data_IF_788493804051
#
_entry.id   IF_788493804051
#
_cell.length_a   1.000
_cell.length_b   1.000
_cell.length_c   1.000
_cell.angle_alpha   90.00
_cell.angle_beta   90.00
_cell.angle_gamma   90.00
#
_symmetry.space_group_name_H-M   'P 1'
#
loop_
_entity.id
_entity.type
_entity.pdbx_description
1 polymer ?
#
# COMPACT_ATOMS: atom_id res chain seq x y z
N UNK A 1 -7.42 -25.52 6.37
CA UNK A 1 -7.01 -24.11 6.35
C UNK A 1 -7.82 -22.46 6.33
N UNK A 2 -7.81 -21.83 6.74
CA UNK A 2 -8.56 -20.54 7.42
C UNK A 2 -8.03 -19.43 6.30
N UNK A 3 -9.18 -19.20 5.07
CA UNK A 3 -8.63 -18.30 3.54
C UNK A 3 -10.01 -17.33 3.80
N UNK A 4 -9.49 -15.95 4.14
CA UNK A 4 -10.62 -14.95 4.63
C UNK A 4 -10.62 -14.21 3.12
N UNK A 5 -11.58 -13.36 2.28
CA UNK A 5 -11.59 -13.11 1.19
C UNK A 5 -12.08 -11.59 1.15
N UNK A 6 -11.72 -10.41 1.19
CA UNK A 6 -12.41 -9.16 1.27
C UNK A 6 -12.63 -8.12 0.09
N UNK A 7 -13.08 -7.48 -0.45
CA UNK A 7 -13.25 -6.62 -0.61
C UNK A 7 -14.75 -5.45 -0.95
N UNK A 8 -14.41 -4.25 -1.82
CA UNK A 8 -16.25 -4.09 -1.67
C UNK A 8 -16.65 -4.96 -2.20
N UNK A 9 -18.74 -4.39 -2.28
CA UNK A 9 -19.41 -4.80 -3.59
C UNK A 9 -19.16 -4.93 -4.77
N UNK A 10 -19.49 -5.76 -5.80
CA UNK A 10 -18.84 -5.88 -7.04
C UNK A 10 -17.40 -6.21 -7.30
N UNK A 11 -16.65 -6.15 -6.61
CA UNK A 11 -15.48 -6.81 -6.73
C UNK A 11 -14.79 -8.13 -7.18
N UNK A 12 -16.39 -8.72 -7.44
CA UNK A 12 -15.79 -10.38 -7.73
C UNK A 12 -15.08 -10.86 -6.82
N UNK A 13 -15.62 -10.92 -5.66
CA UNK A 13 -15.51 -11.63 -4.17
C UNK A 13 -15.79 -13.34 -4.72
N UNK A 14 -17.24 -13.56 -4.41
CA UNK A 14 -17.89 -14.78 -4.32
C UNK A 14 -17.69 -15.63 -5.76
N UNK A 15 -17.53 -14.59 -7.10
CA UNK A 15 -16.89 -15.19 -8.21
C UNK A 15 -15.75 -15.89 -8.68
N UNK A 16 -14.55 -14.91 -7.90
CA UNK A 16 -13.19 -15.68 -8.03
C UNK A 16 -13.30 -16.71 -6.54
N UNK A 17 -13.96 -16.71 -5.67
CA UNK A 17 -13.68 -17.55 -4.77
C UNK A 17 -14.58 -19.33 -5.25
N UNK A 18 -15.47 -19.11 -5.54
CA UNK A 18 -16.25 -20.18 -6.19
C UNK A 18 -15.22 -20.82 -7.44
N UNK A 19 -14.47 -19.84 -8.40
CA UNK A 19 -13.53 -20.86 -9.08
C UNK A 19 -12.16 -21.05 -8.78
N UNK A 20 -11.91 -20.68 -7.30
CA UNK A 20 -10.54 -21.26 -6.44
C UNK A 20 -11.54 -22.54 -5.73
N UNK A 21 -12.37 -22.67 -5.34
CA UNK A 21 -12.80 -23.96 -4.42
C UNK A 21 -13.03 -24.90 -5.57
N UNK A 22 -13.48 -24.73 -6.42
CA UNK A 22 -13.89 -25.33 -7.76
C UNK A 22 -12.57 -26.04 -8.21
N UNK A 23 -11.74 -25.36 -8.58
CA UNK A 23 -10.20 -26.04 -8.86
C UNK A 23 -9.66 -26.89 -7.71
N UNK A 24 -9.79 -26.41 -6.49
CA UNK A 24 -9.00 -26.63 -5.45
C UNK A 24 -9.76 -28.01 -5.21
N UNK A 25 -11.27 -28.46 -4.91
CA UNK A 25 -12.15 -29.31 -5.23
C UNK A 25 -11.52 -30.33 -5.82
N UNK A 26 -11.94 -29.98 -6.88
CA UNK A 26 -11.51 -31.27 -8.38
C UNK A 26 -10.02 -31.49 -8.14
N UNK A 27 -9.53 -31.17 -8.13
CA UNK A 27 -7.79 -31.39 -7.72
C UNK A 27 -7.41 -32.13 -6.96
N UNK A 28 -8.01 -31.87 -5.63
CA UNK A 28 -7.92 -32.88 -4.09
C UNK A 28 -8.88 -34.06 -3.85
N UNK A 29 -9.83 -33.66 -5.00
CA UNK A 29 -11.02 -34.59 -5.11
C UNK A 29 -11.96 -34.46 -3.48
N UNK A 30 -12.17 -33.85 -2.95
CA UNK A 30 -12.27 -32.95 -1.99
C UNK A 30 -14.17 -32.45 -2.25
N UNK A 31 -15.25 -33.14 -0.80
CA UNK A 31 -16.66 -32.76 -0.94
C UNK A 31 -16.09 -30.93 -0.34
N UNK A 32 -17.32 -30.62 -1.07
CA UNK A 32 -17.51 -29.29 -0.81
C UNK A 32 -18.45 -28.58 0.11
N UNK A 33 -19.07 -27.62 1.26
CA UNK A 33 -20.10 -27.32 1.53
C UNK A 33 -20.10 -25.59 1.59
N UNK A 34 -21.43 -24.96 1.53
CA UNK A 34 -21.72 -23.44 1.49
C UNK A 34 -23.05 -23.37 2.34
N UNK A 35 -22.95 -22.04 2.73
CA UNK A 35 -23.87 -21.38 3.27
C UNK A 35 -25.35 -21.35 2.44
N UNK A 36 -25.00 -21.60 1.42
CA UNK A 36 -26.30 -21.37 1.03
C UNK A 36 -26.82 -19.71 0.40
N UNK A 37 -25.94 -19.16 0.47
CA UNK A 37 -25.95 -17.34 0.46
C UNK A 37 -25.66 -17.37 -1.44
N UNK A 38 -25.77 -18.26 -1.70
CA UNK A 38 -25.60 -18.30 -3.25
C UNK A 38 -26.33 -19.55 -3.87
N UNK A 39 -27.44 -19.55 -4.69
CA UNK A 39 -27.81 -20.69 -5.44
C UNK A 39 -27.11 -21.70 -6.57
N UNK A 40 -26.41 -22.63 -6.38
CA UNK A 40 -26.36 -23.17 -7.26
C UNK A 40 -27.08 -23.55 -8.25
N UNK A 41 -26.42 -23.49 -9.91
CA UNK A 41 -27.83 -24.38 -11.40
C UNK A 41 -27.51 -25.59 -11.39
N UNK A 42 -28.94 -26.03 -11.46
CA UNK A 42 -29.24 -27.30 -11.35
C UNK A 42 -28.05 -28.22 -12.41
N UNK A 43 -27.78 -29.21 -12.47
CA UNK A 43 -26.85 -29.66 -12.96
C UNK A 43 -25.85 -29.29 -13.28
N UNK A 44 -25.33 -28.10 -13.28
CA UNK A 44 -24.12 -26.88 -13.39
C UNK A 44 -23.38 -28.11 -12.44
N UNK A 45 -21.75 -27.08 -12.80
CA UNK A 45 -20.73 -26.99 -11.90
C UNK A 45 -20.37 -27.56 -10.68
N UNK A 46 -21.35 -26.90 -10.02
CA UNK A 46 -21.54 -26.98 -8.16
C UNK A 46 -22.58 -27.60 -7.74
N UNK A 47 -23.29 -28.51 -8.60
CA UNK A 47 -24.42 -29.11 -8.06
C UNK A 47 -23.93 -29.94 -7.25
N UNK A 48 -22.86 -30.77 -6.93
CA UNK A 48 -22.31 -31.60 -6.02
C UNK A 48 -22.15 -31.10 -5.19
N UNK A 49 -22.34 -29.41 -4.98
CA UNK A 49 -22.07 -28.82 -3.98
C UNK A 49 -23.03 -29.33 -2.72
N UNK A 50 -22.51 -29.24 -1.17
CA UNK A 50 -23.94 -29.77 -0.11
C UNK A 50 -24.54 -28.13 0.61
N UNK A 51 -24.95 -27.52 0.77
CA UNK A 51 -25.57 -26.68 1.15
C UNK A 51 -25.85 -27.52 3.04
N UNK A 52 -25.18 -26.21 4.06
CA UNK A 52 -25.35 -26.41 5.14
C UNK A 52 -25.60 -25.74 6.32
N UNK A 53 -26.02 -25.35 7.08
CA UNK A 53 -26.32 -24.11 8.26
C UNK A 53 -24.46 -24.00 8.53
N UNK A 54 -24.17 -23.05 9.16
CA UNK A 54 -22.45 -22.53 9.63
C UNK A 54 -22.23 -23.98 10.79
N UNK A 55 -23.29 -23.63 11.70
CA UNK A 55 -23.68 -24.14 12.80
C UNK A 55 -23.42 -25.69 13.01
N UNK A 56 -23.49 -26.82 11.92
CA UNK A 56 -23.43 -27.62 11.37
C UNK A 56 -22.34 -28.70 11.05
N UNK A 57 -21.52 -27.01 10.83
CA UNK A 57 -20.06 -27.52 10.21
C UNK A 57 -19.18 -28.71 10.45
N UNK A 58 -19.26 -28.76 11.45
CA UNK A 58 -18.62 -30.01 12.56
C UNK A 58 -18.74 -31.64 12.27
N UNK A 59 -20.27 -31.39 11.96
CA UNK A 59 -20.87 -32.73 11.43
C UNK A 59 -20.15 -33.18 10.05
N UNK A 60 -19.80 -32.35 9.08
CA UNK A 60 -19.29 -33.08 7.96
C UNK A 60 -18.07 -33.52 7.91
N UNK A 61 -17.43 -34.32 6.89
CA UNK A 61 -16.44 -34.91 7.00
C UNK A 61 -15.16 -34.78 6.82
N UNK A 62 -14.67 -35.01 7.08
CA UNK A 62 -12.71 -35.07 7.03
C UNK A 62 -12.46 -34.32 6.20
N UNK A 63 -11.71 -33.37 5.50
CA UNK A 63 -10.79 -33.00 4.48
C UNK A 63 -12.20 -31.83 3.70
N UNK A 64 -13.24 -32.00 3.96
CA UNK A 64 -14.50 -30.77 3.18
C UNK A 64 -13.92 -29.59 3.82
N UNK A 65 -14.12 -29.12 1.71
CA UNK A 65 -13.73 -27.66 2.21
C UNK A 65 -14.83 -26.65 1.95
N UNK A 66 -15.10 -26.07 3.01
CA UNK A 66 -15.92 -24.75 3.13
C UNK A 66 -16.08 -23.43 2.21
N UNK A 67 -17.26 -22.85 1.93
CA UNK A 67 -17.66 -21.83 1.28
C UNK A 67 -18.29 -21.26 2.14
N UNK A 68 -17.86 -19.85 3.04
CA UNK A 68 -18.97 -19.65 4.06
C UNK A 68 -19.20 -18.33 3.28
N UNK A 69 -20.16 -17.69 2.11
CA UNK A 69 -20.41 -16.02 1.83
C UNK A 69 -21.15 -15.27 2.16
N UNK A 70 -20.72 -14.15 2.27
CA UNK A 70 -21.25 -13.25 3.66
C UNK A 70 -21.24 -13.72 4.40
N UNK A 71 -19.99 -14.01 5.09
CA UNK A 71 -19.78 -14.78 6.38
C UNK A 71 -20.62 -14.07 8.13
N UNK A 72 -20.26 -12.76 7.74
CA UNK A 72 -20.45 -11.64 9.08
C UNK A 72 -21.56 -11.92 9.23
N UNK A 73 -22.47 -12.66 8.38
CA UNK A 73 -23.77 -13.13 9.32
C UNK A 73 -23.82 -14.54 10.10
N UNK A 74 -23.30 -15.29 9.91
CA UNK A 74 -22.52 -16.78 10.71
C UNK A 74 -21.47 -16.28 11.48
N UNK A 75 -20.43 -15.00 11.55
CA UNK A 75 -19.66 -14.79 12.16
C UNK A 75 -19.49 -13.76 12.70
N UNK A 76 -20.66 -12.68 13.44
CA UNK A 76 -21.11 -11.71 13.38
C UNK A 76 -20.07 -11.00 14.76
N UNK A 77 -19.43 -9.86 14.72
CA UNK A 77 -18.93 -9.21 15.49
C UNK A 77 -19.22 -9.34 16.81
N UNK A 78 -18.56 -9.91 17.69
CA UNK A 78 -18.96 -10.21 19.66
C UNK A 78 -18.00 -8.83 20.32
N UNK A 79 -18.99 -8.73 21.73
CA UNK A 79 -18.29 -7.86 22.34
C UNK A 79 -16.88 -8.24 22.55
N UNK A 80 -15.93 -7.64 23.47
CA UNK A 80 -14.89 -7.90 23.99
C UNK A 80 -14.98 -9.16 25.46
N UNK A 81 -15.93 -8.97 26.13
CA UNK A 81 -16.36 -9.96 27.24
C UNK A 81 -17.21 -11.18 26.72
N UNK A 82 -17.60 -11.28 25.52
CA UNK A 82 -18.99 -12.19 24.89
C UNK A 82 -18.28 -13.24 25.26
N UNK A 83 -18.81 -14.69 25.60
CA UNK A 83 -17.97 -16.01 25.44
C UNK A 83 -18.08 -16.04 23.70
N UNK A 84 -17.06 -17.00 23.74
CA UNK A 84 -17.30 -17.35 22.19
C UNK A 84 -17.92 -18.97 21.91
N UNK A 85 -18.88 -18.74 20.84
CA UNK A 85 -19.64 -20.17 20.66
C UNK A 85 -18.93 -21.24 20.05
N UNK A 86 -19.32 -22.58 20.81
CA UNK A 86 -18.68 -23.57 20.40
C UNK A 86 -18.69 -23.94 18.97
N UNK A 87 -19.16 -23.72 17.89
CA UNK A 87 -19.15 -23.53 16.60
C UNK A 87 -17.90 -22.85 16.04
N UNK A 88 -17.93 -22.18 17.16
CA UNK A 88 -16.52 -21.01 16.43
C UNK A 88 -15.21 -20.84 16.83
N UNK A 89 -15.56 -21.34 18.80
CA UNK A 89 -14.20 -21.80 19.02
C UNK A 89 -13.78 -23.45 18.37
N UNK A 90 -14.10 -23.92 17.74
CA UNK A 90 -13.71 -25.23 17.58
C UNK A 90 -13.26 -24.61 16.25
N UNK A 91 -13.55 -23.93 15.42
CA UNK A 91 -12.58 -23.49 14.01
C UNK A 91 -11.20 -23.42 14.20
N UNK A 92 -10.62 -23.14 15.87
CA UNK A 92 -9.33 -23.38 16.24
C UNK A 92 -8.94 -25.03 16.03
N UNK A 93 -9.39 -25.87 15.73
CA UNK A 93 -8.82 -27.48 15.21
C UNK A 93 -9.54 -27.46 14.02
N UNK A 94 -10.09 -27.00 13.31
CA UNK A 94 -10.04 -27.70 11.78
C UNK A 94 -8.68 -28.07 11.23
N UNK A 95 -7.88 -27.70 11.36
CA UNK A 95 -6.91 -28.23 11.06
C UNK A 95 -6.70 -29.97 11.12
N UNK A 96 -6.69 -30.58 12.27
CA UNK A 96 -6.76 -31.49 12.85
C UNK A 96 -7.56 -32.54 11.46
N UNK A 97 -8.89 -31.73 11.62
CA UNK A 97 -9.37 -32.76 10.41
C UNK A 97 -9.65 -32.47 9.00
N UNK A 98 -8.49 -31.81 8.48
CA UNK A 98 -7.89 -31.28 7.04
C UNK A 98 -9.07 -30.21 6.68
N UNK A 99 -10.03 -29.93 7.32
CA UNK A 99 -11.05 -29.04 7.06
C UNK A 99 -10.26 -27.68 6.59
N UNK A 100 -10.94 -26.52 5.39
CA UNK A 100 -10.47 -26.19 4.71
C UNK A 100 -11.69 -24.75 4.85
N UNK A 101 -11.97 -23.85 5.10
CA UNK A 101 -12.72 -22.52 5.26
C UNK A 101 -12.41 -20.86 4.33
N UNK A 102 -13.12 -20.87 3.37
CA UNK A 102 -13.24 -19.69 2.53
C UNK A 102 -14.19 -18.66 3.26
N UNK A 103 -13.35 -17.88 3.50
CA UNK A 103 -14.86 -16.69 4.51
C UNK A 103 -14.76 -15.32 3.44
N UNK A 104 -15.70 -15.20 3.12
CA UNK A 104 -15.94 -14.18 2.38
C UNK A 104 -16.82 -13.06 2.69
N UNK A 105 -16.34 -11.84 2.91
CA UNK A 105 -17.38 -10.79 3.46
C UNK A 105 -16.42 -9.68 2.84
N UNK A 106 -16.90 -8.47 3.21
CA UNK A 106 -16.73 -7.10 2.26
C UNK A 106 -15.23 -6.54 3.04
N UNK A 107 -15.13 -6.72 4.66
CA UNK A 107 -14.27 -6.08 4.88
C UNK A 107 -13.91 -6.69 6.07
N UNK A 108 -12.69 -7.21 6.71
CA UNK A 108 -12.01 -7.68 8.20
C UNK A 108 -12.75 -7.52 9.28
N UNK A 109 -13.02 -6.53 9.46
CA UNK A 109 -13.50 -5.90 10.87
C UNK A 109 -15.35 -6.30 11.00
N UNK A 110 -15.96 -7.05 9.68
CA UNK A 110 -17.14 -7.37 10.52
C UNK A 110 -17.44 -8.60 10.57
N UNK A 111 -16.46 -9.21 10.79
CA UNK A 111 -16.38 -10.86 11.40
C UNK A 111 -15.67 -10.54 12.99
N UNK A 112 -16.16 -12.08 13.50
CA UNK A 112 -15.58 -12.25 14.40
C UNK A 112 -13.96 -12.12 14.96
N UNK A 113 -13.66 -11.16 15.92
CA UNK A 113 -12.34 -10.82 16.36
C UNK A 113 -11.65 -12.22 16.46
N UNK A 114 -11.86 -13.31 17.09
CA UNK A 114 -11.21 -14.86 17.22
C UNK A 114 -11.28 -15.49 15.75
N UNK A 115 -11.72 -15.11 14.96
CA UNK A 115 -12.12 -15.57 13.19
C UNK A 115 -10.80 -15.43 13.29
N UNK A 116 -10.63 -14.03 12.94
CA UNK A 116 -9.16 -13.08 12.51
C UNK A 116 -8.14 -13.24 12.81
N UNK A 117 -8.08 -13.88 14.15
CA UNK A 117 -6.38 -14.43 14.82
C UNK A 117 -6.55 -15.19 13.98
N UNK A 118 -7.20 -16.46 14.14
CA UNK A 118 -6.88 -17.70 13.48
C UNK A 118 -6.73 -17.73 11.68
N UNK A 119 -6.68 -16.80 11.30
CA UNK A 119 -6.77 -16.85 9.74
C UNK A 119 -4.70 -16.42 9.78
N UNK A 120 -4.43 -17.17 9.67
CA UNK A 120 -2.94 -17.34 8.79
C UNK A 120 -1.99 -18.08 8.32
N UNK A 121 -0.80 -17.93 8.18
CA UNK A 121 0.00 -18.76 7.51
C UNK A 121 -0.19 -20.47 7.87
N UNK A 122 -0.25 -21.55 6.97
CA UNK A 122 -0.62 -21.56 5.55
C UNK A 122 -1.74 -20.75 5.15
N UNK A 123 -2.74 -20.60 5.53
CA UNK A 123 -4.00 -19.44 5.10
C UNK A 123 -3.29 -18.28 4.70
N UNK A 124 -4.46 -17.64 4.35
CA UNK A 124 -3.90 -15.73 3.84
C UNK A 124 -5.35 -15.18 3.75
N UNK A 125 -4.76 -14.02 3.75
CA UNK A 125 -6.07 -12.32 3.23
C UNK A 125 -5.98 -12.47 2.31
N UNK A 126 -7.04 -12.31 1.57
CA UNK A 126 -6.76 -11.83 0.35
C UNK A 126 -8.21 -10.80 -0.11
N UNK A 127 -7.69 -9.38 -0.58
CA UNK A 127 -8.33 -8.46 -0.61
C UNK A 127 -8.57 -8.22 -2.10
N UNK A 128 -9.78 -7.97 -2.83
CA UNK A 128 -10.31 -7.33 -3.84
C UNK A 128 -10.67 -6.50 -4.11
N UNK A 129 -9.42 -5.33 -4.85
CA UNK A 129 -10.16 -4.24 -5.47
C UNK A 129 -10.23 -4.20 -7.23
N UNK A 130 -11.50 -3.35 -6.98
CA UNK A 130 -11.67 -3.28 -8.81
C UNK A 130 -10.69 -2.59 -9.44
N UNK A 131 -10.60 -2.68 -10.44
CA UNK A 131 -9.56 -1.62 -10.93
C UNK A 131 -9.79 -1.23 -12.72
N UNK A 132 -10.32 0.34 -12.29
CA UNK A 132 -11.07 1.23 -13.12
C UNK A 132 -12.47 0.29 -13.42
N UNK A 133 -12.92 -0.11 -12.90
CA UNK A 133 -13.93 -0.51 -13.60
C UNK A 133 -14.14 -1.32 -14.55
N UNK A 134 -12.90 -1.85 -14.80
CA UNK A 134 -13.22 -3.03 -15.72
C UNK A 134 -13.05 -4.28 -15.07
N UNK A 135 -13.33 -5.41 -15.67
CA UNK A 135 -13.83 -6.78 -15.27
C UNK A 135 -12.17 -7.40 -15.32
N UNK A 136 -11.56 -6.74 -14.18
CA UNK A 136 -9.96 -7.09 -13.77
C UNK A 136 -10.12 -6.34 -12.42
N UNK A 137 -9.43 -6.81 -11.43
CA UNK A 137 -9.05 -6.99 -9.87
C UNK A 137 -7.65 -7.07 -9.71
N UNK A 138 -7.26 -5.70 -8.84
CA UNK A 138 -6.20 -6.44 -8.11
C UNK A 138 -6.33 -6.84 -6.81
N UNK A 139 -5.80 -8.07 -6.91
CA UNK A 139 -5.55 -9.36 -5.41
C UNK A 139 -4.84 -9.11 -4.74
N UNK A 140 -4.80 -8.64 -3.52
CA UNK A 140 -3.55 -8.36 -2.34
C UNK A 140 -3.95 -9.27 -1.64
N UNK A 141 -2.56 -10.28 -1.16
CA UNK A 141 -2.46 -11.20 -0.17
C UNK A 141 -1.70 -10.98 0.81
N UNK A 142 -2.08 -11.24 1.99
CA UNK A 142 -1.44 -11.41 2.86
C UNK A 142 -0.98 -12.57 3.98
N UNK A 143 -0.55 -12.76 4.68
CA UNK A 143 -0.33 -13.91 5.32
C UNK A 143 -0.98 -14.03 6.48
N UNK A 144 -1.81 -13.04 6.65
CA UNK A 144 -2.39 -12.86 8.22
C UNK A 144 -3.34 -11.73 7.62
N UNK A 145 -4.18 -11.30 8.89
CA UNK A 145 -5.53 -10.10 7.96
C UNK A 145 -4.88 -8.89 8.52
N UNK A 146 -5.30 -8.53 7.75
CA UNK A 146 -4.88 -6.90 7.56
C UNK A 146 -6.09 -5.94 7.46
N UNK A 147 -6.28 -5.49 8.60
CA UNK A 147 -6.95 -4.35 8.56
C UNK A 147 -7.35 -3.24 7.95
N UNK A 148 -6.21 -2.55 7.38
CA UNK A 148 -5.97 -1.38 6.95
C UNK A 148 -6.17 -1.73 5.04
N UNK A 149 -6.53 -3.23 4.97
CA UNK A 149 -6.53 -3.33 3.40
C UNK A 149 -7.40 -3.04 2.37
N UNK A 150 -8.10 -1.71 2.97
CA UNK A 150 -8.74 -0.78 1.66
C UNK A 150 -8.39 0.33 2.06
N UNK A 151 -6.83 0.85 2.31
CA UNK A 151 -6.35 1.94 2.63
C UNK A 151 -5.45 1.80 1.31
N UNK A 152 -4.65 2.85 0.34
CA UNK A 152 -4.16 3.65 -0.05
C UNK A 152 -2.49 3.04 0.15
N UNK A 153 -1.85 2.32 -0.74
CA UNK A 153 -0.70 2.10 -0.14
C UNK A 153 -0.42 0.28 0.54
N UNK A 154 -1.86 -0.07 1.22
CA UNK A 154 -1.94 -1.57 1.47
C UNK A 154 -0.90 -2.70 0.56
N UNK A 155 -1.13 -2.28 -0.94
CA UNK A 155 -0.30 -3.32 -1.74
C UNK A 155 1.14 -3.46 -1.42
N UNK A 156 1.93 -2.75 -0.59
CA UNK A 156 2.81 -2.10 -0.27
C UNK A 156 3.71 -3.42 0.96
N UNK A 157 2.58 -3.83 1.88
CA UNK A 157 2.79 -4.82 2.63
C UNK A 157 2.24 -6.73 1.97
N UNK A 158 1.88 -6.35 1.00
CA UNK A 158 1.57 -7.86 0.37
C UNK A 158 1.79 -8.26 -0.62
N UNK A 159 1.29 -9.07 -1.16
CA UNK A 159 1.71 -10.13 -2.32
C UNK A 159 0.34 -9.45 -3.77
N UNK A 160 0.51 -8.47 -4.38
CA UNK A 160 -0.14 -7.96 -5.42
C UNK A 160 -0.44 -8.81 -6.81
N UNK A 161 -1.30 -9.16 -7.65
CA UNK A 161 -1.57 -9.93 -8.26
C UNK A 161 -3.16 -9.26 -9.32
N UNK A 162 -2.74 -9.62 -10.49
CA UNK A 162 -4.28 -8.77 -11.22
C UNK A 162 -4.66 -10.25 -11.25
N UNK A 163 -6.15 -10.32 -11.56
CA UNK A 163 -7.22 -11.79 -11.81
C UNK A 163 -8.25 -10.91 -12.20
N UNK A 164 -8.71 -11.45 -13.81
CA UNK A 164 -9.70 -11.31 -14.67
C UNK A 164 -10.79 -11.89 -13.78
N UNK A 165 -12.42 -11.13 -14.04
CA UNK A 165 -13.08 -12.41 -13.76
C UNK A 165 -13.74 -13.56 -14.53
N UNK A 166 -13.43 -14.08 -13.94
CA UNK A 166 -13.87 -15.85 -14.66
C UNK A 166 -15.16 -15.89 -15.11
N UNK A 167 -15.62 -15.48 -16.32
CA UNK A 167 -16.52 -15.50 -17.16
C UNK A 167 -17.26 -16.81 -17.17
N UNK A 168 -16.46 -17.91 -17.26
CA UNK A 168 -17.30 -19.52 -16.90
C UNK A 168 -18.04 -19.65 -15.49
N UNK A 169 -18.07 -18.53 -14.74
CA UNK A 169 -18.40 -19.19 -13.56
C UNK A 169 -19.41 -18.13 -13.31
N UNK A 170 -19.81 -17.18 -14.12
CA UNK A 170 -21.23 -16.74 -14.40
C UNK A 170 -22.55 -17.92 -14.86
N UNK A 171 -22.15 -18.66 -15.35
CA UNK A 171 -22.95 -19.82 -15.75
C UNK A 171 -23.25 -20.51 -14.36
N UNK A 172 -22.81 -20.63 -13.07
CA UNK A 172 -22.29 -22.35 -12.31
C UNK A 172 -23.35 -21.63 -11.23
N UNK A 173 -23.39 -20.22 -10.66
CA UNK A 173 -24.61 -19.88 -10.03
C UNK A 173 -25.59 -19.00 -10.25
N UNK A 174 -27.27 -18.81 -9.73
CA UNK A 174 -27.65 -17.29 -9.97
C UNK A 174 -27.41 -16.42 -9.33
N UNK A 175 -26.78 -15.11 -9.72
CA UNK A 175 -26.26 -14.10 -9.43
C UNK A 175 -27.16 -13.30 -9.37
N UNK A 176 -27.74 -12.32 -8.10
CA UNK A 176 -28.60 -11.39 -8.32
C UNK A 176 -28.73 -10.63 -9.65
N UNK A 177 -30.13 -10.54 -10.10
CA UNK A 177 -30.49 -10.12 -11.16
C UNK A 177 -30.26 -8.58 -11.48
N UNK A 178 -29.86 -7.81 -11.00
CA UNK A 178 -29.32 -6.93 -10.84
C UNK A 178 -27.93 -5.79 -10.88
N UNK A 179 -27.49 -5.84 -11.86
CA UNK A 179 -25.91 -5.12 -11.90
C UNK A 179 -26.01 -4.17 -11.91
N UNK A 180 -26.42 -3.02 -11.21
CA UNK A 180 -26.09 -1.73 -11.01
C UNK A 180 -25.14 -1.04 -10.59
N UNK A 181 -23.69 -1.87 -11.29
CA UNK A 181 -22.56 -1.24 -11.51
C UNK A 181 -22.05 -0.45 -12.66
N UNK A 182 -22.40 1.01 -12.44
CA UNK A 182 -21.98 1.68 -13.43
C UNK A 182 -20.21 2.10 -13.75
N UNK A 183 -19.93 1.37 -14.29
CA UNK A 183 -18.31 1.76 -15.18
C UNK A 183 -18.07 2.92 -14.97
N UNK A 184 -16.73 3.21 -14.08
CA UNK A 184 -16.36 4.84 -14.09
C UNK A 184 -15.29 4.73 -14.54
N UNK A 185 -15.04 5.22 -15.77
CA UNK A 185 -13.70 5.51 -16.39
C UNK A 185 -12.65 6.81 -15.72
N UNK A 186 -11.79 6.20 -14.66
CA UNK A 186 -11.00 7.77 -14.32
C UNK A 186 -10.85 8.69 -15.01
N UNK A 187 -10.87 10.11 -14.46
CA UNK A 187 -10.82 11.28 -15.62
C UNK A 187 -8.98 10.98 -15.86
N UNK A 188 -8.25 10.24 -15.27
CA UNK A 188 -7.03 10.23 -15.38
C UNK A 188 -6.55 9.56 -17.30
N UNK A 189 -7.50 8.49 -17.61
CA UNK A 189 -7.23 7.83 -18.88
C UNK A 189 -7.63 9.32 -19.92
N UNK A 190 -9.47 9.70 -19.79
CA UNK A 190 -9.22 10.68 -21.04
C UNK A 190 -8.24 11.96 -20.65
N UNK A 191 -7.51 12.26 -19.80
CA UNK A 191 -6.98 13.42 -19.81
C UNK A 191 -5.64 12.50 -20.49
N UNK A 192 -5.05 11.08 -20.53
CA UNK A 192 -4.10 10.70 -21.01
C UNK A 192 -4.45 10.37 -22.81
N UNK A 193 -5.92 10.26 -22.82
CA UNK A 193 -6.08 10.18 -24.48
C UNK A 193 -6.27 11.74 -24.64
N UNK A 194 -6.37 12.19 -24.43
CA UNK A 194 -6.37 13.71 -24.69
C UNK A 194 -5.03 14.13 -24.86
N UNK A 195 -3.91 14.16 -23.95
CA UNK A 195 -2.63 13.98 -24.35
C UNK A 195 -1.82 13.57 -25.06
N UNK A 196 -2.48 12.33 -25.88
CA UNK A 196 -1.89 11.31 -27.23
C UNK A 196 -2.16 11.95 -28.33
N UNK A 197 -3.74 12.74 -28.45
CA UNK A 197 -3.94 13.17 -29.36
C UNK A 197 -3.49 14.49 -29.69
N UNK A 198 -3.51 15.67 -28.61
CA UNK A 198 -3.12 16.74 -28.70
C UNK A 198 -2.14 17.26 -28.52
N UNK A 199 -0.86 16.24 -28.23
CA UNK A 199 1.13 16.02 -28.26
C UNK A 199 0.96 16.18 -29.93
N UNK A 200 0.81 14.95 -30.74
CA UNK A 200 1.07 15.06 -32.39
C UNK A 200 0.45 16.50 -33.15
N UNK A 201 -0.71 16.75 -32.77
CA UNK A 201 -0.87 18.23 -33.12
C UNK A 201 -0.44 19.15 -33.11
N UNK A 202 -0.16 19.45 -31.47
CA UNK A 202 0.72 20.58 -31.27
C UNK A 202 1.77 20.56 -31.97
N UNK A 203 2.78 19.41 -32.00
CA UNK A 203 3.68 19.42 -32.48
C UNK A 203 3.88 19.84 -34.27
N UNK A 204 2.85 19.14 -35.22
CA UNK A 204 2.06 19.31 -36.30
C UNK A 204 2.29 21.01 -36.71
N UNK A 205 1.64 21.64 -35.97
CA UNK A 205 0.93 22.88 -36.29
C UNK A 205 2.45 24.00 -35.50
N UNK A 206 3.08 23.02 -34.56
CA UNK A 206 4.78 23.66 -34.59
C UNK A 206 5.78 23.86 -35.53
N UNK A 207 5.73 22.35 -35.68
CA UNK A 207 6.52 22.07 -37.28
C UNK A 207 6.02 23.07 -38.30
N UNK A 208 4.92 23.00 -38.66
CA UNK A 208 4.18 23.72 -40.04
C UNK A 208 4.44 25.08 -39.67
N UNK A 209 4.31 26.08 -38.70
CA UNK A 209 4.95 27.62 -38.41
C UNK A 209 5.87 27.59 -38.47
N UNK A 210 7.04 26.84 -38.17
CA UNK A 210 8.58 27.09 -37.83
C UNK A 210 8.91 26.68 -39.80
N UNK A 211 8.19 25.72 -40.34
CA UNK A 211 8.56 25.63 -41.89
C UNK A 211 8.09 26.64 -42.85
N UNK A 212 6.97 27.18 -42.78
CA UNK A 212 6.08 28.49 -43.14
C UNK A 212 7.24 29.82 -43.04
N UNK A 213 7.49 30.05 -41.43
CA UNK A 213 8.36 31.45 -41.59
C UNK A 213 9.77 30.90 -41.92
N UNK A 214 10.34 29.98 -42.03
CA UNK A 214 12.19 29.17 -42.73
C UNK A 214 11.48 29.94 -44.63
N UNK A 215 10.50 29.26 -44.74
CA UNK A 215 10.15 29.75 -46.04
C UNK A 215 9.83 30.80 -46.92
N UNK A 216 9.25 31.63 -45.86
CA UNK A 216 8.87 33.12 -45.62
C UNK A 216 10.18 34.03 -45.80
N UNK A 217 10.93 33.57 -44.97
CA UNK A 217 12.72 34.16 -44.84
C UNK A 217 14.00 34.41 -45.63
N UNK A 218 13.32 33.59 -46.95
CA UNK A 218 14.30 33.00 -48.06
C UNK A 218 14.31 33.81 -48.78
N UNK A 219 13.58 35.14 -48.95
CA UNK A 219 13.35 36.45 -49.92
C UNK A 219 14.01 37.80 -49.52
N UNK A 220 14.18 38.06 -48.49
CA UNK A 220 14.83 39.17 -48.16
C UNK A 220 16.07 39.03 -47.10
N UNK A 221 17.02 39.00 -47.66
CA UNK A 221 18.08 39.53 -46.74
C UNK A 221 19.31 39.01 -47.86
N UNK A 222 19.84 39.82 -48.87
CA UNK A 222 20.97 40.78 -49.18
C UNK A 222 21.36 42.27 -48.71
N UNK A 223 22.21 42.61 -48.23
CA UNK A 223 23.01 43.70 -47.63
C UNK A 223 23.06 43.67 -45.89
N UNK A 224 23.83 43.74 -45.30
CA UNK A 224 24.68 44.69 -45.17
C UNK A 224 26.23 44.43 -44.05
N UNK A 225 27.43 44.39 -44.22
CA UNK A 225 28.24 43.61 -42.94
C UNK A 225 28.71 45.20 -42.57
N UNK A 226 28.48 45.02 -41.31
CA UNK A 226 29.11 45.90 -39.96
C UNK A 226 30.03 45.31 -38.71
N UNK A 227 30.85 45.60 -38.79
CA UNK A 227 31.70 45.32 -37.57
C UNK A 227 31.67 45.21 -35.89
N UNK A 228 32.45 44.89 -34.78
CA UNK A 228 31.77 44.71 -33.67
C UNK A 228 32.37 45.23 -32.82
N UNK A 229 31.33 45.46 -31.66
CA UNK A 229 31.54 46.29 -30.66
C UNK A 229 31.86 45.32 -29.62
N UNK A 230 32.82 45.49 -29.28
CA UNK A 230 32.84 44.65 -27.54
C UNK A 230 32.38 45.56 -26.37
N UNK A 231 31.15 45.17 -25.08
CA UNK A 231 31.39 45.70 -23.91
C UNK A 231 29.88 44.80 -23.25
N UNK A 232 30.24 44.26 -21.78
CA UNK A 232 29.03 44.90 -21.32
C UNK A 232 28.08 43.67 -20.86
N UNK A 233 28.56 43.23 -19.61
CA UNK A 233 27.60 41.71 -18.60
C UNK A 233 26.76 42.51 -17.99
N UNK A 234 25.69 42.98 -18.06
CA UNK A 234 24.65 42.51 -17.42
C UNK A 234 23.17 41.81 -18.10
N UNK A 235 22.37 41.48 -17.19
CA UNK A 235 21.06 40.48 -17.12
C UNK A 235 20.45 40.91 -17.78
N UNK A 236 19.77 40.27 -18.70
CA UNK A 236 18.85 40.37 -19.54
C UNK A 236 17.81 39.54 -19.67
N UNK A 237 16.84 39.43 -18.88
CA UNK A 237 15.35 38.66 -18.93
C UNK A 237 15.62 39.06 -20.68
N UNK A 238 14.92 38.09 -21.23
CA UNK A 238 14.17 37.99 -22.45
C UNK A 238 14.91 37.73 -23.91
N UNK A 239 16.17 37.79 -23.82
CA UNK A 239 17.13 38.01 -25.15
C UNK A 239 16.66 36.22 -25.63
N UNK A 240 16.18 36.16 -26.66
CA UNK A 240 16.86 34.83 -27.82
C UNK A 240 18.23 34.43 -27.90
N UNK A 241 18.46 33.38 -27.64
CA UNK A 241 19.81 32.96 -27.72
C UNK A 241 20.45 32.74 -29.33
N UNK A 242 21.50 33.22 -29.69
CA UNK A 242 21.56 32.72 -30.89
C UNK A 242 22.07 31.31 -30.74
N UNK A 243 22.39 30.85 -32.08
CA UNK A 243 21.79 29.09 -31.87
C UNK A 243 23.27 28.38 -31.44
N UNK A 244 24.70 29.39 -31.63
CA UNK A 244 26.17 28.99 -31.19
C UNK A 244 25.71 29.30 -29.45
N UNK A 245 25.18 30.38 -29.01
CA UNK A 245 24.87 30.78 -27.51
C UNK A 245 24.01 29.06 -26.85
N UNK A 246 22.77 29.15 -27.92
CA UNK A 246 22.06 27.45 -27.73
C UNK A 246 22.98 26.33 -27.24
N UNK A 247 23.80 26.18 -27.84
CA UNK A 247 25.00 24.82 -28.17
C UNK A 247 25.62 24.83 -26.76
N UNK A 248 26.11 26.09 -26.92
CA UNK A 248 27.56 26.65 -25.89
C UNK A 248 26.83 26.03 -24.03
N UNK A 249 25.36 26.60 -24.08
CA UNK A 249 25.19 26.24 -22.76
C UNK A 249 24.50 24.94 -22.32
N UNK A 250 24.50 24.26 -23.51
CA UNK A 250 24.33 22.41 -23.60
C UNK A 250 25.21 21.82 -23.18
N UNK A 251 26.55 22.39 -23.68
CA UNK A 251 27.62 21.47 -23.49
C UNK A 251 28.19 20.63 -22.38
N UNK A 252 28.32 19.74 -21.60
CA UNK A 252 28.78 19.32 -20.43
C UNK A 252 29.85 20.01 -20.14
N UNK A 253 29.95 20.13 -18.77
CA UNK A 253 31.27 20.65 -18.08
C UNK A 253 32.37 19.68 -18.05
N UNK A 254 31.52 17.88 -17.74
CA UNK A 254 32.62 17.08 -17.47
C UNK A 254 31.68 16.00 -18.39
N UNK A 255 32.68 15.66 -19.13
CA UNK A 255 32.14 14.57 -20.11
C UNK A 255 31.57 12.96 -19.47
N UNK A 256 30.36 13.06 -20.33
CA UNK A 256 29.74 11.80 -20.21
C UNK A 256 28.62 11.94 -18.53
N UNK A 257 28.59 13.54 -18.30
CA UNK A 257 27.28 14.12 -17.62
C UNK A 257 26.83 14.88 -18.00
N UNK A 258 25.83 14.79 -18.70
CA UNK A 258 24.87 15.78 -19.18
C UNK A 258 24.07 16.66 -18.41
N UNK A 259 24.20 16.39 -16.97
CA UNK A 259 23.26 17.48 -15.94
C UNK A 259 24.33 18.75 -15.64
N UNK A 260 25.90 18.48 -16.06
CA UNK A 260 27.12 19.13 -15.77
C UNK A 260 26.70 20.56 -16.53
N UNK A 261 25.85 20.69 -17.71
CA UNK A 261 25.86 21.73 -18.16
C UNK A 261 25.40 22.95 -18.07
N UNK A 262 25.47 24.17 -18.50
CA UNK A 262 24.96 25.63 -17.69
C UNK A 262 24.22 25.77 -17.91
N UNK A 263 22.88 25.32 -18.81
CA UNK A 263 21.58 25.25 -19.13
C UNK A 263 20.87 24.68 -17.79
N UNK A 264 21.59 23.64 -16.95
CA UNK A 264 20.98 22.44 -15.93
C UNK A 264 21.44 23.48 -14.55
N UNK A 265 22.30 24.29 -14.51
CA UNK A 265 22.87 25.18 -13.31
C UNK A 265 22.02 25.74 -12.35
N UNK A 266 20.43 26.19 -12.91
CA UNK A 266 19.25 26.43 -11.46
C UNK A 266 18.81 25.50 -11.25
N UNK A 267 19.01 24.00 -11.59
CA UNK A 267 18.27 22.86 -11.35
C UNK A 267 18.70 21.56 -10.48
N UNK A 268 20.23 22.01 -10.99
CA UNK A 268 21.10 21.32 -10.24
C UNK A 268 21.88 21.90 -8.88
N UNK A 269 20.85 22.31 -8.16
CA UNK A 269 22.05 23.02 -7.30
C UNK A 269 22.13 22.40 -6.31
N UNK A 270 23.13 21.88 -5.40
CA UNK A 270 23.17 21.03 -4.44
C UNK A 270 22.85 21.09 -3.32
N UNK A 271 21.56 20.20 -2.74
CA UNK A 271 20.21 20.50 -1.89
C UNK A 271 21.05 19.64 -0.75
N UNK A 272 22.13 18.73 -0.85
CA UNK A 272 22.48 18.05 0.70
C UNK A 272 24.39 18.10 0.34
N UNK A 273 25.12 18.45 1.66
CA UNK A 273 26.53 18.50 1.69
C UNK A 273 26.51 16.57 1.33
N UNK A 274 27.64 16.22 1.02
CA UNK A 274 27.94 14.97 1.26
C UNK A 274 28.78 14.45 2.78
N UNK A 275 28.25 13.72 3.33
CA UNK A 275 29.01 13.41 5.10
C UNK A 275 29.30 11.96 5.14
N UNK A 276 30.17 11.98 5.97
CA UNK A 276 30.78 10.20 6.50
C UNK A 276 29.17 9.73 7.63
N UNK A 277 28.26 9.19 6.59
CA UNK A 277 27.15 8.43 7.58
C UNK A 277 27.27 7.47 8.07
N UNK A 278 28.17 6.26 7.41
CA UNK A 278 28.80 5.02 7.55
C UNK A 278 30.07 4.80 7.75
N UNK A 279 30.71 4.41 8.74
CA UNK A 279 32.47 4.25 8.36
C UNK A 279 32.88 2.79 8.48
N UNK A 280 33.00 1.89 8.13
CA UNK A 280 33.35 0.45 8.69
C UNK A 280 34.94 0.16 8.29
N UNK A 281 35.87 -0.66 9.01
CA UNK A 281 36.77 -1.28 8.99
C UNK A 281 36.60 -2.64 8.63
N UNK A 282 37.26 -3.03 7.65
CA UNK A 282 37.39 -4.56 7.32
C UNK A 282 38.79 -5.10 6.65
N UNK A 283 39.06 -5.99 7.95
CA UNK A 283 40.34 -6.08 8.28
C UNK A 283 41.34 -4.64 8.73
N UNK A 284 41.87 -4.28 7.84
CA UNK A 284 42.75 -3.08 7.92
C UNK A 284 42.52 -1.75 7.00
N UNK A 285 41.63 -2.25 6.44
CA UNK A 285 41.07 -1.02 5.59
C UNK A 285 39.72 -0.55 6.00
N UNK A 286 39.73 0.81 5.74
CA UNK A 286 38.54 1.62 6.69
C UNK A 286 38.57 2.48 5.34
N UNK A 287 36.84 2.28 5.10
CA UNK A 287 35.79 2.84 4.65
C UNK A 287 34.68 3.75 4.75
N UNK A 288 34.77 4.66 4.11
CA UNK A 288 33.21 5.32 4.78
C UNK A 288 32.45 5.91 3.51
N UNK A 289 31.35 5.85 4.12
CA UNK A 289 30.54 6.01 2.64
C UNK A 289 29.23 7.30 3.04
N UNK A 290 28.65 8.00 2.22
CA UNK A 290 27.83 9.05 2.55
C UNK A 290 26.93 8.78 2.66
N UNK A 291 25.78 9.44 3.47
CA UNK A 291 24.04 9.10 3.29
C UNK A 291 23.62 8.37 2.08
N UNK A 292 24.02 8.43 1.31
CA UNK A 292 23.38 8.05 -0.15
C UNK A 292 24.22 6.67 -0.25
N UNK A 293 24.83 6.16 0.53
CA UNK A 293 25.81 5.23 0.24
C UNK A 293 27.30 4.70 -0.84
N UNK A 294 27.21 6.02 -1.30
CA UNK A 294 28.80 6.67 -1.86
C UNK A 294 29.86 6.53 -1.04
N UNK A 295 30.61 5.65 -1.75
CA UNK A 295 32.18 5.99 -1.05
C UNK A 295 32.54 7.18 -0.92
N UNK A 296 33.28 7.51 -0.05
CA UNK A 296 33.78 9.11 0.35
C UNK A 296 34.90 8.58 0.65
N UNK A 297 36.01 8.84 -0.44
CA UNK A 297 37.41 8.88 -0.38
C UNK A 297 38.11 10.30 1.14
N UNK A 298 38.47 9.57 1.72
CA UNK A 298 38.98 9.88 2.79
C UNK A 298 40.46 9.32 3.41
N UNK A 299 41.51 10.19 4.06
CA UNK A 299 42.51 9.43 4.50
C UNK A 299 42.22 8.38 5.70
N UNK A 300 42.97 7.61 5.63
CA UNK A 300 42.49 6.68 6.77
C UNK A 300 42.73 6.81 8.24
N UNK A 301 43.45 7.25 9.15
CA UNK A 301 43.93 7.85 9.81
C UNK A 301 42.20 8.45 10.46
N UNK A 302 41.89 9.99 9.64
CA UNK A 302 40.30 9.97 9.88
C UNK A 302 38.86 8.61 9.79
N UNK A 303 39.05 8.16 9.21
CA UNK A 303 38.00 7.04 8.99
C UNK A 303 38.52 6.35 10.24
N UNK A 304 39.65 6.30 10.20
CA UNK A 304 39.47 5.51 12.00
C UNK A 304 38.82 5.92 13.03
N UNK A 305 39.94 7.39 12.94
CA UNK A 305 39.18 8.21 13.85
C UNK A 305 37.38 8.56 14.12
N UNK A 306 36.75 8.13 13.05
CA UNK A 306 35.27 8.43 13.05
C UNK A 306 34.73 7.35 13.63
N UNK A 307 35.52 6.23 13.20
CA UNK A 307 34.47 4.93 13.88
C UNK A 307 35.06 4.87 14.99
N UNK A 308 36.35 5.08 15.96
CA UNK A 308 36.50 5.49 16.99
C UNK A 308 35.53 6.03 17.49
N UNK A 309 35.05 7.23 17.17
CA UNK A 309 34.51 9.09 18.33
C UNK A 309 33.48 9.01 17.81
N UNK A 310 33.24 8.98 16.51
CA UNK A 310 32.32 9.44 15.87
C UNK A 310 31.96 10.90 14.85
N UNK A 311 31.33 10.62 14.69
CA UNK A 311 31.19 12.44 13.68
C UNK A 311 30.14 12.82 13.63
N UNK A 312 30.24 14.22 14.11
CA UNK A 312 28.70 15.19 14.45
C UNK A 312 28.52 15.90 13.35
N UNK A 313 27.54 15.98 12.87
CA UNK A 313 27.04 16.67 12.15
C UNK A 313 26.36 18.24 12.58
N UNK A 314 27.61 19.25 12.04
CA UNK A 314 27.17 20.81 12.00
C UNK A 314 26.48 21.27 11.72
N UNK A 315 26.05 21.25 10.20
CA UNK A 315 25.06 21.16 9.65
C UNK A 315 23.04 20.97 9.53
N UNK A 316 22.57 21.31 9.31
CA UNK A 316 21.24 21.13 9.16
C UNK A 316 20.67 20.56 7.90
N UNK A 317 20.80 19.47 8.01
CA UNK A 317 20.44 18.16 7.24
C UNK A 317 18.93 18.90 6.48
N UNK A 318 18.88 18.49 5.13
CA UNK A 318 17.25 18.56 4.83
C UNK A 318 16.62 18.18 5.47
N UNK A 319 15.21 18.71 5.70
CA UNK A 319 14.52 18.17 5.86
C UNK A 319 14.05 16.98 4.94
N UNK A 320 14.03 15.62 5.25
CA UNK A 320 13.47 14.78 4.41
C UNK A 320 12.02 14.55 4.34
N UNK A 321 11.99 15.13 3.60
CA UNK A 321 10.17 15.17 3.00
C UNK A 321 9.44 14.07 3.64
N UNK A 322 9.62 13.93 5.04
CA UNK A 322 8.27 13.28 5.64
C UNK A 322 7.31 13.52 5.09
N UNK A 323 6.15 12.74 4.40
CA UNK A 323 5.33 12.95 3.43
C UNK A 323 4.73 14.51 3.91
N UNK A 324 4.10 14.62 3.94
CA UNK A 324 3.67 15.99 4.39
C UNK A 324 2.20 15.11 5.14
N UNK A 325 1.72 15.74 6.12
CA UNK A 325 1.11 15.35 7.03
C UNK A 325 -0.27 15.80 6.41
N UNK A 326 -1.43 14.66 5.76
CA UNK A 326 -2.26 15.61 5.32
C UNK A 326 -2.95 16.63 5.41
N UNK A 327 -3.48 17.85 4.96
CA UNK A 327 -3.93 18.93 5.24
C UNK A 327 -4.60 18.20 6.63
N UNK A 328 -4.57 19.12 8.05
CA UNK A 328 -5.05 19.14 9.06
C UNK A 328 -6.74 19.23 8.96
N UNK A 329 -7.49 18.91 8.26
CA UNK A 329 -9.13 19.17 8.55
C UNK A 329 -9.44 20.63 9.52
N UNK A 330 -9.26 21.62 8.78
CA UNK A 330 -9.63 22.94 9.69
C UNK A 330 -10.51 22.27 10.53
N UNK A 331 -10.32 22.72 11.80
CA UNK A 331 -11.41 22.42 13.03
C UNK A 331 -12.08 23.73 12.96
N UNK A 332 -13.53 23.48 12.26
CA UNK A 332 -14.10 25.03 12.70
C UNK A 332 -13.79 25.23 14.22
N UNK A 333 -13.76 26.53 14.21
CA UNK A 333 -13.96 27.20 15.34
C UNK A 333 -14.84 26.47 16.07
N UNK A 334 -14.88 26.34 17.59
CA UNK A 334 -15.74 25.59 18.70
C UNK A 334 -15.76 27.03 18.94
N UNK A 335 -17.52 27.20 18.78
CA UNK A 335 -17.82 28.60 19.93
C UNK A 335 -17.72 28.27 21.59
N UNK A 336 -17.64 29.18 22.25
CA UNK A 336 -17.33 28.67 23.57
C UNK A 336 -18.76 28.71 24.13
N UNK A 337 -19.26 27.64 24.30
CA UNK A 337 -20.79 27.18 25.58
C UNK A 337 -20.76 28.18 26.63
N UNK A 338 -21.47 28.98 27.15
CA UNK A 338 -21.40 29.53 28.08
C UNK A 338 -21.62 28.26 29.45
N UNK A 339 -20.39 28.73 30.43
CA UNK A 339 -20.19 27.53 31.39
C UNK A 339 -21.46 27.96 31.94
N UNK A 340 -22.11 26.38 32.83
CA UNK A 340 -22.96 26.29 33.50
C UNK A 340 -22.26 26.15 34.78
N UNK A 341 -22.70 26.74 36.07
CA UNK A 341 -22.01 26.23 37.46
C UNK A 341 -22.16 25.04 37.30
N UNK A 342 -20.87 24.07 37.65
CA UNK A 342 -20.71 22.92 38.24
C UNK A 342 -21.38 22.40 40.01
N UNK A 343 -21.96 22.08 40.27
CA UNK A 343 -22.05 21.84 41.75
C UNK A 343 -21.19 20.63 41.76
N UNK A 344 -20.55 20.80 42.14
CA UNK A 344 -19.15 19.90 43.10
C UNK A 344 -19.78 19.02 44.27
N UNK A 345 -20.73 17.84 44.33
CA UNK A 345 -21.12 16.91 45.00
C UNK A 345 -19.63 15.86 45.59
N UNK A 346 -19.01 16.70 46.71
CA UNK A 346 -18.29 15.78 46.73
C UNK A 346 -18.53 14.41 47.79
N UNK A 347 -18.83 13.56 47.22
CA UNK A 347 -18.75 11.92 47.81
C UNK A 347 -17.34 11.50 47.96
N UNK A 348 -17.39 10.92 49.35
CA UNK A 348 -16.56 10.98 50.03
C UNK A 348 -15.69 9.38 49.43
N UNK A 349 -14.59 9.12 48.74
CA UNK A 349 -14.10 8.88 48.36
C UNK A 349 -13.42 8.10 49.42
N UNK A 350 -13.74 6.52 49.48
CA UNK A 350 -13.29 5.11 49.97
C UNK A 350 -12.00 4.64 49.22
N UNK A 351 -10.37 4.87 49.74
CA UNK A 351 -9.65 4.45 49.20
C UNK A 351 -9.43 2.84 49.19
N UNK A 352 -9.95 2.03 48.50
CA UNK A 352 -9.52 0.87 48.22
C UNK A 352 -8.19 0.42 47.87
N UNK A 353 -7.51 -0.30 48.92
CA UNK A 353 -5.68 -1.06 48.88
C UNK A 353 -6.04 -1.65 47.40
N UNK A 354 -5.41 -1.62 46.27
CA UNK A 354 -5.34 -2.70 45.53
C UNK A 354 -4.97 -3.77 45.82
N UNK A 355 -6.16 -4.87 45.98
CA UNK A 355 -5.80 -5.80 45.96
C UNK A 355 -4.54 -6.65 45.99
N UNK A 356 -3.69 -7.79 47.04
CA UNK A 356 -2.84 -8.09 47.14
C UNK A 356 -2.27 -9.69 46.44
N UNK A 357 -3.10 -9.67 45.57
CA UNK A 357 -2.49 -10.84 44.89
C UNK A 357 -1.77 -11.09 43.89
N UNK A 358 -1.75 -10.11 43.33
CA UNK A 358 -0.23 -9.97 42.22
C UNK A 358 1.12 -9.32 42.85
N UNK A 359 1.06 -8.98 43.94
CA UNK A 359 2.64 -8.56 44.92
C UNK A 359 2.60 -9.66 45.42
N UNK A 360 1.97 -10.74 46.34
CA UNK A 360 2.13 -12.02 46.76
C UNK A 360 2.28 -13.31 45.68
N UNK A 361 2.29 -13.16 44.64
CA UNK A 361 2.59 -14.08 43.18
C UNK A 361 4.18 -13.66 43.25
N UNK A 362 4.35 -12.38 42.59
CA UNK A 362 5.89 -11.87 42.94
C UNK A 362 6.89 -12.59 43.98
N UNK A 363 6.60 -12.26 45.14
CA UNK A 363 7.28 -12.51 46.32
C UNK A 363 7.63 -14.05 46.17
N UNK A 364 6.54 -14.66 46.06
CA UNK A 364 6.64 -16.28 46.47
C UNK A 364 7.57 -17.18 45.09
N UNK A 365 7.30 -16.81 43.83
CA UNK A 365 8.37 -16.47 43.20
C UNK A 365 9.85 -16.36 43.13
N UNK A 366 10.28 -15.39 43.68
CA UNK A 366 11.29 -14.39 44.45
C UNK A 366 12.19 -15.56 45.27
N UNK A 367 11.01 -15.99 46.06
CA UNK A 367 11.76 -17.11 47.11
C UNK A 367 11.89 -18.30 46.88
N UNK A 368 11.43 -18.93 45.54
CA UNK A 368 11.82 -19.86 45.08
C UNK A 368 13.37 -20.30 44.52
N UNK A 369 13.25 -18.78 43.69
CA UNK A 369 14.59 -18.67 42.71
C UNK A 369 16.07 -18.52 43.89
N UNK A 370 15.36 -18.15 45.06
CA UNK A 370 16.74 -17.93 46.23
C UNK A 370 17.18 -19.52 47.11
N UNK A 371 16.51 -20.32 47.18
CA UNK A 371 16.27 -21.63 47.32
C UNK A 371 16.75 -22.41 46.50
N UNK A 372 16.51 -22.26 45.10
CA UNK A 372 17.48 -23.23 44.34
C UNK A 372 18.90 -22.79 43.87
N UNK A 373 19.43 -21.76 45.10
CA UNK A 373 21.05 -21.34 44.52
C UNK A 373 21.94 -21.54 46.21
N UNK A 374 21.36 -22.24 46.10
CA UNK A 374 21.81 -22.76 47.90
C UNK A 374 22.81 -23.96 48.10
#
# INVERSE_FOLDING_TARGET
MLYLITGANGAGKTLNTLKWVRERSVKEGRPVCHNGRFEPVEGGELSSWKRIDFKDWQKEPDGTIFLIDECHNDLPVRGASAAVPDEIRMLAEHRRRGMDFYLVTQHPQNIDNFVRRLVGSPGWHRHLKRTFGADLVSCIEWAAVNPNCEKDGSGKTGTVSMVGFPKEVYGWYKSASLHTGKKKIPRAVWTALAAVILAPTMIYFAVSGVYKNVTKGKAESVATAGAPQTAGRQGSEGRALTAAEYIDVRVPRIPGFPHSAPVYDQVTQPVEAPYPAACVIMRDDCKCYTQQATLLNMPDGLCKSIVERGFFVEFKLPDRALQAPAPARAEKPVQPMPAQPVQVVVAPVQLQQPGSSYSQGLAARNAQVRSGLQ
#
